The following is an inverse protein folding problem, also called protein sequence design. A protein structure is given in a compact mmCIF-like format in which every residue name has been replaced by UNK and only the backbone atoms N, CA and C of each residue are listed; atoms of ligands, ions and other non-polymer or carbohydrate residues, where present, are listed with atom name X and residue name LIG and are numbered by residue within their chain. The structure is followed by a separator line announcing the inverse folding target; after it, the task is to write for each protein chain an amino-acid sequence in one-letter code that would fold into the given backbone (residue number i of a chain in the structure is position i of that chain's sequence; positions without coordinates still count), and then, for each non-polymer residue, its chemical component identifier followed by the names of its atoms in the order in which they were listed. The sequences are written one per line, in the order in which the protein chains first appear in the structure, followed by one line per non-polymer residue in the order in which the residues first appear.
data_IF_118220134988
#
_entry.id   IF_118220134988
#
_cell.length_a   1.000
_cell.length_b   1.000
_cell.length_c   1.000
_cell.angle_alpha   90.00
_cell.angle_beta   90.00
_cell.angle_gamma   90.00
#
_symmetry.space_group_name_H-M   'P 1'
#
loop_
_entity.id
_entity.type
_entity.pdbx_description
1 polymer ?
#
# COMPACT_ATOMS: atom_id res chain seq x y z
N UNK A 1 -24.26 -23.98 15.10
CA UNK A 1 -24.01 -24.08 13.32
C UNK A 1 -25.09 -24.05 12.84
N UNK A 2 -25.56 -23.32 11.87
CA UNK A 2 -26.77 -22.91 11.20
C UNK A 2 -26.57 -22.83 10.02
N UNK A 3 -27.01 -24.30 9.56
CA UNK A 3 -26.67 -25.35 8.24
C UNK A 3 -26.81 -24.21 7.23
N UNK A 4 -27.46 -23.78 7.06
CA UNK A 4 -28.51 -23.09 5.90
C UNK A 4 -29.61 -21.88 5.97
N UNK A 5 -29.52 -20.35 6.28
CA UNK A 5 -30.49 -19.86 6.62
C UNK A 5 -30.65 -18.82 5.67
N UNK A 6 -31.66 -17.96 5.11
CA UNK A 6 -31.46 -16.08 4.03
C UNK A 6 -31.31 -15.69 4.88
N UNK A 7 -31.81 -15.28 6.52
CA UNK A 7 -31.27 -14.24 7.32
C UNK A 7 -31.00 -14.71 8.76
N UNK A 8 -30.11 -14.58 9.49
CA UNK A 8 -29.54 -14.70 10.86
C UNK A 8 -29.88 -13.42 11.84
N UNK A 9 -29.89 -14.37 12.84
CA UNK A 9 -30.65 -13.14 14.47
C UNK A 9 -29.42 -12.05 14.47
N UNK A 10 -29.74 -10.73 15.24
CA UNK A 10 -29.16 -9.96 15.24
C UNK A 10 -27.24 -10.38 16.36
N UNK A 11 -27.57 -11.76 16.95
CA UNK A 11 -26.34 -12.23 17.35
C UNK A 11 -25.71 -13.54 17.26
N UNK A 12 -24.80 -13.98 16.97
CA UNK A 12 -24.62 -15.82 16.73
C UNK A 12 -22.92 -16.13 16.65
N UNK A 13 -23.13 -16.88 17.65
CA UNK A 13 -21.25 -17.45 17.76
C UNK A 13 -20.41 -18.11 16.42
N UNK A 14 -21.55 -19.12 15.18
CA UNK A 14 -20.78 -19.35 14.49
C UNK A 14 -21.46 -19.21 13.17
N UNK A 15 -21.21 -18.64 12.02
CA UNK A 15 -22.12 -18.91 10.89
C UNK A 15 -21.69 -19.65 9.78
N UNK A 16 -22.51 -20.38 9.12
CA UNK A 16 -21.42 -21.04 7.27
C UNK A 16 -22.44 -20.36 6.80
N UNK A 17 -23.11 -21.32 6.06
CA UNK A 17 -24.09 -20.43 4.65
C UNK A 17 -25.28 -19.88 4.84
N UNK A 18 -24.70 -18.66 4.75
CA UNK A 18 -26.45 -17.70 4.31
C UNK A 18 -25.74 -16.09 3.57
N UNK A 19 -27.15 -15.71 3.36
CA UNK A 19 -26.76 -14.69 2.41
C UNK A 19 -26.79 -13.48 2.98
N UNK A 20 -27.22 -13.16 3.99
CA UNK A 20 -27.34 -11.90 4.94
C UNK A 20 -27.10 -12.11 6.32
N UNK A 21 -25.83 -11.42 7.37
CA UNK A 21 -26.18 -11.67 8.47
C UNK A 21 -26.50 -10.28 9.31
N UNK A 22 -26.86 -10.65 10.72
CA UNK A 22 -27.17 -9.65 11.65
C UNK A 22 -25.82 -8.91 11.93
N UNK A 23 -25.99 -8.01 12.84
CA UNK A 23 -25.01 -6.97 13.35
C UNK A 23 -24.15 -7.30 13.91
N UNK A 24 -24.07 -8.54 14.89
CA UNK A 24 -22.80 -8.82 15.69
C UNK A 24 -22.92 -10.17 15.39
N UNK A 25 -21.19 -10.91 14.87
CA UNK A 25 -21.19 -12.32 14.68
C UNK A 25 -19.80 -12.61 15.33
N UNK A 26 -19.36 -13.61 16.13
CA UNK A 26 -18.24 -14.17 16.06
C UNK A 26 -17.42 -14.93 15.18
N UNK A 27 -17.33 -15.69 14.07
CA UNK A 27 -17.45 -16.22 13.45
C UNK A 27 -18.30 -16.64 12.15
N UNK A 28 -17.82 -16.05 10.91
CA UNK A 28 -18.58 -15.95 9.83
C UNK A 28 -17.59 -16.75 8.68
N UNK A 29 -18.13 -17.81 8.15
CA UNK A 29 -17.74 -18.89 6.59
C UNK A 29 -18.83 -18.88 5.41
N UNK A 30 -18.38 -18.15 4.54
CA UNK A 30 -19.36 -18.11 3.23
C UNK A 30 -20.64 -17.93 3.29
N UNK A 31 -20.51 -16.31 3.89
CA UNK A 31 -21.79 -15.27 3.44
C UNK A 31 -21.66 -14.74 2.21
N UNK A 32 -22.53 -13.92 1.97
CA UNK A 32 -22.52 -13.05 0.79
C UNK A 32 -22.76 -11.44 1.45
N UNK A 33 -23.43 -11.39 2.20
CA UNK A 33 -22.90 -10.12 3.21
C UNK A 33 -22.71 -9.97 4.63
N UNK A 34 -21.70 -9.83 5.44
CA UNK A 34 -22.27 -9.46 6.61
C UNK A 34 -22.42 -8.22 7.19
N UNK A 35 -23.29 -8.16 8.33
CA UNK A 35 -23.01 -6.49 9.09
C UNK A 35 -21.84 -6.02 9.43
N UNK A 36 -22.36 -4.91 10.58
CA UNK A 36 -21.99 -4.12 10.97
C UNK A 36 -20.16 -4.33 11.43
N UNK A 37 -20.41 -5.33 12.36
CA UNK A 37 -19.72 -5.67 13.26
C UNK A 37 -18.81 -7.48 13.32
N UNK A 38 -18.13 -7.80 13.27
CA UNK A 38 -17.74 -9.34 13.38
C UNK A 38 -16.15 -9.47 13.77
N UNK A 39 -15.69 -10.42 14.51
CA UNK A 39 -14.75 -10.45 14.87
C UNK A 39 -13.54 -11.44 13.63
N UNK A 40 -14.05 -12.37 12.80
CA UNK A 40 -14.20 -13.70 12.02
C UNK A 40 -14.64 -13.65 10.75
N UNK A 41 -13.62 -13.37 9.55
CA UNK A 41 -14.77 -13.59 8.50
C UNK A 41 -13.75 -14.45 7.57
N UNK A 42 -14.33 -15.46 6.69
CA UNK A 42 -13.86 -16.37 5.94
C UNK A 42 -14.63 -16.46 4.32
N UNK A 43 -14.45 -15.97 3.45
CA UNK A 43 -15.03 -16.09 1.66
C UNK A 43 -15.99 -15.41 2.19
N UNK A 44 -16.47 -14.23 1.97
CA UNK A 44 -17.47 -13.07 2.18
C UNK A 44 -17.48 -12.68 1.29
N UNK A 45 -18.45 -12.01 0.44
CA UNK A 45 -18.48 -10.93 -0.68
C UNK A 45 -18.33 -9.88 -0.04
N UNK A 46 -19.35 -9.01 0.85
CA UNK A 46 -19.08 -7.92 1.47
C UNK A 46 -19.28 -8.04 2.82
N UNK A 47 -18.39 -7.61 3.41
CA UNK A 47 -18.20 -7.05 5.33
C UNK A 47 -18.66 -5.77 5.25
N UNK A 48 -19.31 -5.58 6.27
CA UNK A 48 -19.80 -4.07 7.34
C UNK A 48 -18.41 -3.42 7.68
N UNK A 49 -18.57 -2.06 8.50
CA UNK A 49 -17.38 -1.54 8.51
C UNK A 49 -16.46 -1.99 9.48
N UNK A 50 -16.90 -3.11 10.78
CA UNK A 50 -15.93 -2.81 11.35
C UNK A 50 -15.33 -4.76 11.86
N UNK A 51 -14.39 -4.98 11.86
CA UNK A 51 -13.72 -6.48 11.61
C UNK A 51 -12.99 -6.29 12.26
N UNK A 52 -12.03 -7.77 12.74
CA UNK A 52 -10.74 -7.94 13.07
C UNK A 52 -9.83 -8.77 12.49
N UNK A 53 -10.57 -9.43 12.05
CA UNK A 53 -9.97 -10.67 11.01
C UNK A 53 -10.95 -10.72 9.64
N UNK A 54 -10.32 -10.84 8.40
CA UNK A 54 -10.78 -10.87 7.00
C UNK A 54 -9.67 -11.78 6.23
N UNK A 55 -10.21 -13.08 5.46
CA UNK A 55 -9.48 -13.77 4.66
C UNK A 55 -10.62 -14.22 4.03
N UNK A 56 -9.77 -13.64 2.59
CA UNK A 56 -10.87 -14.04 0.84
C UNK A 56 -12.27 -12.95 0.64
N UNK A 57 -12.19 -12.60 0.50
CA UNK A 57 -13.52 -11.11 0.75
C UNK A 57 -13.17 -10.42 -0.62
N UNK A 58 -14.67 -10.27 -0.77
CA UNK A 58 -13.95 -9.19 -2.04
C UNK A 58 -14.29 -7.69 -1.97
N UNK A 59 -15.19 -7.34 -0.83
CA UNK A 59 -14.84 -5.75 -0.36
C UNK A 59 -15.46 -5.93 1.15
N UNK A 60 -14.09 -5.05 2.09
CA UNK A 60 -14.42 -4.98 3.07
C UNK A 60 -14.55 -3.45 3.76
N UNK A 61 -15.42 -3.12 4.95
CA UNK A 61 -15.72 -2.13 5.13
C UNK A 61 -14.56 -1.04 5.81
N UNK A 62 -15.26 0.15 6.17
CA UNK A 62 -13.61 1.25 6.29
C UNK A 62 -12.42 0.74 7.45
N UNK A 63 -12.62 -0.11 8.60
CA UNK A 63 -11.68 -0.61 9.30
C UNK A 63 -11.66 -1.55 9.63
N UNK A 64 -10.81 -2.26 9.56
CA UNK A 64 -10.33 -3.84 9.73
C UNK A 64 -8.71 -3.60 10.49
N UNK A 65 -8.83 -4.83 11.23
CA UNK A 65 -6.98 -4.70 11.80
C UNK A 65 -5.98 -5.62 10.79
N UNK A 66 -6.64 -7.08 10.23
CA UNK A 66 -6.16 -7.71 9.24
C UNK A 66 -6.63 -8.19 8.47
N UNK A 67 -6.00 -8.06 7.11
CA UNK A 67 -6.98 -8.19 6.11
C UNK A 67 -6.02 -9.38 5.20
N UNK A 68 -6.26 -10.52 4.75
CA UNK A 68 -5.69 -11.27 3.77
C UNK A 68 -6.87 -11.58 2.48
N UNK A 69 -6.00 -11.97 1.18
CA UNK A 69 -6.50 -12.08 -0.44
C UNK A 69 -7.83 -11.27 -0.50
N UNK A 70 -7.72 -10.18 -0.09
CA UNK A 70 -8.97 -8.95 -0.67
C UNK A 70 -8.93 -8.30 -2.13
N UNK A 71 -10.31 -8.07 -2.40
CA UNK A 71 -9.88 -7.10 -3.65
C UNK A 71 -9.98 -5.96 -3.40
N UNK A 72 -11.15 -5.36 -2.11
CA UNK A 72 -10.86 -3.88 -2.05
C UNK A 72 -11.03 -3.47 -0.57
N UNK A 73 -10.41 -3.32 0.13
CA UNK A 73 -10.52 -2.81 1.59
C UNK A 73 -10.99 -1.29 1.81
N UNK A 74 -11.58 -0.77 2.63
CA UNK A 74 -12.03 0.17 2.93
C UNK A 74 -10.50 0.74 3.70
N UNK A 75 -11.07 1.93 4.43
CA UNK A 75 -10.21 3.74 4.46
C UNK A 75 -8.93 3.10 5.66
N UNK A 76 -9.22 2.64 6.46
CA UNK A 76 -8.39 1.87 8.01
C UNK A 76 -7.74 0.81 8.36
N UNK A 77 -6.75 0.12 7.75
CA UNK A 77 -6.08 -0.99 8.36
C UNK A 77 -4.65 -1.01 8.68
N UNK A 78 -4.71 -1.77 9.98
CA UNK A 78 -3.66 -1.99 10.53
C UNK A 78 -2.35 -2.85 9.90
N UNK A 79 -2.95 -4.07 9.26
CA UNK A 79 -2.24 -5.08 8.19
C UNK A 79 -2.71 -5.87 7.05
N UNK A 80 -2.32 -5.20 6.29
CA UNK A 80 -2.93 -5.84 4.41
C UNK A 80 -2.10 -6.91 3.86
N UNK A 81 -2.32 -8.15 3.48
CA UNK A 81 -1.21 -8.79 2.38
C UNK A 81 -2.30 -9.24 1.59
N UNK A 82 -1.99 -9.17 0.28
CA UNK A 82 -2.45 -9.58 -1.16
C UNK A 82 -3.71 -9.14 -1.45
N UNK A 83 -3.80 -7.71 -1.28
CA UNK A 83 -4.99 -7.28 -2.22
C UNK A 83 -4.72 -6.35 -3.22
N UNK A 84 -5.91 -5.88 -3.94
CA UNK A 84 -5.80 -5.32 -4.92
C UNK A 84 -5.97 -3.78 -4.88
N UNK A 85 -6.84 -3.56 -4.33
CA UNK A 85 -6.84 -2.10 -3.54
C UNK A 85 -7.00 -1.96 -2.28
N UNK A 86 -6.65 -0.92 -1.54
CA UNK A 86 -5.81 -0.45 -0.19
C UNK A 86 -6.68 1.43 -0.44
N UNK A 87 -7.51 1.12 0.79
CA UNK A 87 -7.75 2.84 0.73
C UNK A 87 -6.62 3.76 1.41
N UNK A 88 -7.10 4.46 2.30
CA UNK A 88 -6.50 6.65 2.58
C UNK A 88 -5.18 5.71 3.71
N UNK A 89 -5.60 4.79 4.78
CA UNK A 89 -4.71 4.80 5.96
C UNK A 89 -4.18 3.63 6.34
N UNK A 90 -2.70 3.09 6.41
CA UNK A 90 -2.54 1.71 6.39
C UNK A 90 -0.91 1.78 7.17
N UNK A 91 -1.20 1.01 8.27
CA UNK A 91 0.33 1.13 8.98
C UNK A 91 1.13 -0.18 8.09
N UNK A 92 0.66 -1.33 7.35
CA UNK A 92 1.58 -2.27 6.89
C UNK A 92 0.73 -2.90 5.74
N UNK A 93 1.38 -2.75 4.48
CA UNK A 93 0.67 -3.25 3.25
C UNK A 93 2.29 -4.37 2.37
N UNK A 94 1.24 -5.36 2.13
CA UNK A 94 2.78 -6.33 1.27
C UNK A 94 2.03 -6.99 0.46
N UNK A 95 2.18 -6.48 -0.80
CA UNK A 95 1.65 -7.24 -2.41
C UNK A 95 0.51 -7.01 -2.47
N UNK A 96 0.54 -5.71 -2.93
CA UNK A 96 -0.88 -5.23 -3.04
C UNK A 96 -0.60 -4.45 -4.73
N UNK A 97 -1.65 -3.77 -5.41
CA UNK A 97 -1.63 -3.91 -7.06
C UNK A 97 -1.77 -2.18 -6.59
N UNK A 98 -2.57 -1.72 -5.85
CA UNK A 98 -2.23 -0.29 -5.61
C UNK A 98 -3.12 0.51 -3.91
N UNK A 99 -1.84 1.10 -3.43
CA UNK A 99 -2.15 1.59 -2.76
C UNK A 99 -3.23 2.85 -2.32
N UNK A 100 -3.89 3.40 -1.66
CA UNK A 100 -4.05 4.87 -1.59
C UNK A 100 -3.13 5.65 -0.79
N UNK A 101 -3.25 7.14 -0.32
CA UNK A 101 -2.80 8.05 0.29
C UNK A 101 -2.28 7.47 2.16
N UNK A 102 -0.85 7.78 2.95
CA UNK A 102 -0.57 7.34 3.95
C UNK A 102 -0.53 5.79 4.41
N UNK A 103 0.25 5.78 4.17
CA UNK A 103 0.70 4.21 4.69
C UNK A 103 2.09 4.26 5.19
N UNK A 104 2.67 3.98 6.42
CA UNK A 104 4.08 3.46 7.40
C UNK A 104 4.47 2.98 6.20
N UNK A 105 4.22 1.32 5.86
CA UNK A 105 5.45 0.32 5.86
C UNK A 105 4.81 -0.34 4.48
N UNK A 106 5.30 -0.17 3.47
CA UNK A 106 4.94 -0.78 1.72
C UNK A 106 5.79 -1.92 1.41
N UNK A 107 5.19 -3.00 1.03
CA UNK A 107 6.29 -4.10 0.18
C UNK A 107 5.63 -4.45 -1.08
N UNK A 108 6.65 -4.92 -1.82
CA UNK A 108 6.23 -5.19 -3.29
C UNK A 108 4.78 -4.56 -3.88
N UNK A 109 4.97 -3.60 -3.81
CA UNK A 109 3.51 -3.17 -4.25
C UNK A 109 3.39 -1.87 -5.80
N UNK A 110 2.57 -2.28 -6.57
CA UNK A 110 2.80 -2.19 -7.94
C UNK A 110 2.39 -0.23 -8.17
N UNK A 111 1.40 0.52 -7.46
CA UNK A 111 1.45 1.85 -7.44
C UNK A 111 0.79 2.12 -5.88
N UNK A 112 1.95 2.95 -5.22
CA UNK A 112 1.98 3.56 -3.68
C UNK A 112 1.14 5.12 -4.03
N UNK A 113 0.22 5.80 -3.04
CA UNK A 113 -0.32 7.28 -2.80
C UNK A 113 0.64 8.49 -2.25
N UNK A 114 0.13 9.07 -2.14
CA UNK A 114 0.71 10.27 -2.08
C UNK A 114 2.29 10.19 -0.58
N UNK A 115 2.01 9.67 0.27
CA UNK A 115 2.75 9.87 1.37
C UNK A 115 3.00 8.53 2.23
N UNK A 116 3.55 8.15 2.66
CA UNK A 116 4.48 6.98 2.74
C UNK A 116 5.96 6.82 3.53
N UNK A 117 6.16 6.36 4.78
CA UNK A 117 7.29 6.60 5.45
C UNK A 117 8.57 5.63 4.79
N UNK A 118 8.38 4.43 4.62
CA UNK A 118 9.06 3.17 4.06
C UNK A 118 8.56 2.92 2.70
N UNK A 119 9.24 2.61 1.76
CA UNK A 119 8.83 1.69 0.59
C UNK A 119 10.08 0.43 -0.08
N UNK A 120 9.13 -0.31 -0.18
CA UNK A 120 10.33 -1.43 -0.67
C UNK A 120 9.71 -2.05 -1.71
N UNK A 121 10.25 -2.19 -2.85
CA UNK A 121 10.35 -2.94 -4.46
C UNK A 121 8.74 -2.79 -4.63
N UNK A 122 8.77 -1.13 -5.11
CA UNK A 122 7.68 -1.05 -5.81
C UNK A 122 7.84 -0.52 -7.06
N UNK A 123 7.07 -0.79 -7.97
CA UNK A 123 6.79 0.01 -9.39
C UNK A 123 6.98 1.64 -9.70
N UNK A 124 5.99 2.43 -8.75
CA UNK A 124 5.80 3.80 -8.94
C UNK A 124 5.22 3.97 -7.29
N UNK A 125 5.94 5.37 -6.43
CA UNK A 125 5.68 5.66 -5.65
C UNK A 125 5.13 7.22 -6.14
N UNK A 126 4.32 7.25 -5.18
CA UNK A 126 3.95 9.04 -5.07
C UNK A 126 4.76 10.13 -4.76
N UNK A 127 4.66 11.18 -4.06
CA UNK A 127 5.42 12.22 -3.72
C UNK A 127 5.59 11.74 -2.01
N UNK A 128 6.21 12.48 -1.60
CA UNK A 128 6.64 12.57 -0.26
C UNK A 128 7.04 11.09 0.60
N UNK A 129 8.32 10.65 0.66
CA UNK A 129 8.62 9.49 1.61
C UNK A 129 10.07 9.64 1.67
N UNK A 130 9.95 8.92 3.56
CA UNK A 130 10.87 9.05 4.00
C UNK A 130 12.49 8.18 3.03
N UNK A 131 12.07 7.12 3.25
CA UNK A 131 12.91 5.56 2.63
C UNK A 131 12.51 5.19 1.47
N UNK A 132 12.73 5.07 0.60
CA UNK A 132 12.67 4.40 -0.73
C UNK A 132 13.69 3.10 -1.26
N UNK A 133 13.44 2.04 -1.13
CA UNK A 133 14.50 0.80 -1.51
C UNK A 133 13.78 0.27 -3.12
N UNK A 134 14.24 -0.36 -4.25
CA UNK A 134 14.26 -1.39 -4.85
C UNK A 134 12.89 -0.34 -6.05
N UNK A 135 12.81 0.86 -6.35
CA UNK A 135 12.18 1.42 -6.77
C UNK A 135 11.72 1.86 -8.43
N UNK A 136 11.15 1.78 -9.36
CA UNK A 136 11.31 2.06 -10.74
C UNK A 136 11.28 3.57 -10.77
N UNK A 137 9.84 3.90 -10.38
CA UNK A 137 9.98 5.51 -10.62
C UNK A 137 9.61 5.93 -9.18
N UNK A 138 10.02 7.02 -8.28
CA UNK A 138 9.55 7.70 -7.63
C UNK A 138 9.38 9.24 -8.22
N UNK A 139 8.15 9.25 -6.89
CA UNK A 139 7.68 11.15 -7.17
C UNK A 139 8.79 12.39 -6.88
N UNK A 140 8.63 13.34 -5.95
CA UNK A 140 9.11 14.25 -5.57
C UNK A 140 9.25 14.21 -3.76
N UNK A 141 10.32 14.95 -3.40
CA UNK A 141 10.11 14.81 -2.09
C UNK A 141 10.69 13.47 -1.54
N UNK A 142 11.91 12.90 -1.33
CA UNK A 142 12.06 12.03 -0.93
C UNK A 142 13.51 12.10 0.41
N UNK A 143 13.69 11.57 1.44
CA UNK A 143 15.05 11.92 2.24
C UNK A 143 15.98 10.91 1.60
N UNK A 144 15.15 9.40 1.71
CA UNK A 144 17.03 8.65 1.48
C UNK A 144 16.03 7.54 0.31
N UNK A 145 16.51 7.30 -1.15
CA UNK A 145 16.66 6.34 -2.05
C UNK A 145 17.71 5.85 -2.45
N UNK A 146 17.65 4.59 -2.38
CA UNK A 146 18.73 3.32 -2.60
C UNK A 146 18.98 2.92 -4.30
N UNK A 147 18.10 2.12 -4.60
CA UNK A 147 18.09 1.75 -5.89
C UNK A 147 16.85 2.01 -6.63
N UNK A 148 16.83 2.81 -7.61
CA UNK A 148 15.81 3.49 -8.43
C UNK A 148 15.76 3.73 -9.79
N UNK A 149 15.28 3.70 -11.03
CA UNK A 149 15.83 3.82 -11.95
C UNK A 149 15.08 5.07 -12.31
N UNK A 150 14.61 6.30 -12.12
CA UNK A 150 13.79 7.29 -12.26
C UNK A 150 13.31 7.96 -10.55
N UNK A 151 14.36 8.91 -10.61
CA UNK A 151 13.79 9.65 -8.90
C UNK A 151 13.50 11.09 -9.75
N UNK A 152 12.07 11.67 -9.15
CA UNK A 152 11.46 13.05 -8.97
C UNK A 152 12.70 14.21 -8.67
N UNK A 153 11.84 15.03 -8.38
CA UNK A 153 12.75 16.46 -8.37
C UNK A 153 13.46 16.33 -6.22
N UNK A 154 13.83 17.19 -5.56
CA UNK A 154 14.16 17.65 -4.46
C UNK A 154 14.38 16.40 -3.50
N UNK A 155 15.26 15.25 -3.78
CA UNK A 155 15.68 13.98 -3.11
C UNK A 155 17.01 14.21 -2.29
N UNK A 156 17.14 14.03 -0.89
CA UNK A 156 18.16 14.61 -0.27
C UNK A 156 18.95 13.43 -0.33
N UNK A 157 18.83 11.76 -0.18
CA UNK A 157 20.00 11.03 -0.34
C UNK A 157 19.95 10.22 -1.42
N UNK A 158 20.36 10.12 -2.35
CA UNK A 158 19.92 8.80 -3.49
C UNK A 158 21.51 8.05 -3.95
N UNK A 159 21.04 6.90 -3.39
CA UNK A 159 22.72 5.61 -3.84
C UNK A 159 22.70 5.58 -5.37
N UNK A 160 21.70 4.45 -5.74
CA UNK A 160 22.13 3.93 -7.24
C UNK A 160 20.92 4.07 -8.39
N UNK A 161 21.24 5.48 -8.51
CA UNK A 161 20.04 5.61 -10.06
C UNK A 161 20.40 5.98 -11.13
N UNK A 162 19.33 5.71 -12.31
CA UNK A 162 19.58 5.92 -13.95
C UNK A 162 19.27 7.06 -13.85
N UNK A 163 18.04 7.87 -13.71
CA UNK A 163 17.98 9.60 -13.99
C UNK A 163 17.28 9.85 -12.80
N UNK A 164 18.13 11.33 -11.90
CA UNK A 164 17.59 11.99 -11.57
C UNK A 164 16.96 13.45 -11.58
N UNK A 165 16.27 13.76 -10.98
CA UNK A 165 15.30 15.36 -10.92
C UNK A 165 16.18 16.15 -10.67
N UNK A 166 16.10 17.73 -10.98
CA UNK A 166 16.70 18.74 -10.69
C UNK A 166 16.38 18.43 -8.97
N UNK A 167 17.74 19.55 -8.08
CA UNK A 167 17.53 19.75 -6.92
C UNK A 167 17.29 18.60 -5.65
N UNK A 168 18.73 17.62 -6.40
CA UNK A 168 18.81 16.73 -5.25
C UNK A 168 19.88 17.33 -4.73
N UNK A 169 20.26 16.43 -3.69
CA UNK A 169 21.55 17.17 -3.15
C UNK A 169 22.84 16.00 -2.56
N UNK A 170 22.57 14.64 -2.38
CA UNK A 170 23.68 13.71 -2.29
C UNK A 170 23.52 12.39 -3.39
N UNK A 171 24.19 12.51 -4.17
CA UNK A 171 24.05 11.08 -4.72
C UNK A 171 25.31 10.65 -5.44
N UNK A 172 25.35 9.17 -5.40
CA UNK A 172 26.40 8.11 -5.24
C UNK A 172 26.46 8.02 -6.95
N UNK A 173 25.51 7.47 -7.23
CA UNK A 173 25.88 6.78 -8.26
C UNK A 173 24.59 6.90 -10.03
N UNK A 174 24.99 8.07 -10.53
CA UNK A 174 23.53 8.15 -12.14
C UNK A 174 24.13 7.77 -12.88
N UNK A 175 23.60 7.71 -13.93
CA UNK A 175 23.82 8.03 -14.98
C UNK A 175 23.40 9.11 -15.71
N UNK A 176 22.38 9.86 -15.12
CA UNK A 176 22.00 11.29 -15.79
C UNK A 176 21.14 11.89 -14.85
N UNK A 177 22.21 13.42 -14.76
CA UNK A 177 21.61 14.72 -13.58
C UNK A 177 20.69 15.52 -14.00
N UNK A 178 19.33 15.82 -13.62
CA UNK A 178 19.34 17.41 -13.44
C UNK A 178 19.84 18.21 -13.17
N UNK A 179 19.34 19.75 -13.64
CA UNK A 179 20.35 20.87 -13.16
C UNK A 179 19.57 20.80 -11.51
N UNK A 180 20.72 21.79 -10.94
CA UNK A 180 21.24 22.15 -9.28
C UNK A 180 20.80 21.20 -8.56
N UNK A 181 21.52 19.68 -8.86
CA UNK A 181 21.61 18.67 -8.10
C UNK A 181 23.45 19.33 -7.65
N UNK A 182 23.49 18.69 -6.42
CA UNK A 182 24.83 18.62 -5.45
C UNK A 182 25.29 17.08 -5.23
N UNK A 183 26.27 17.71 -4.90
CA UNK A 183 27.42 17.01 -3.75
C UNK A 183 27.38 14.91 -5.09
N UNK A 184 27.74 15.00 -6.00
CA UNK A 184 27.12 13.85 -6.90
C UNK A 184 28.94 13.29 -6.94
N UNK A 185 28.90 11.39 -6.95
CA UNK A 185 30.34 11.00 -6.89
C UNK A 185 30.64 10.41 -8.30
N UNK A 186 29.84 9.86 -8.90
CA UNK A 186 30.31 9.06 -10.11
C UNK A 186 28.60 8.91 -11.26
N UNK A 187 28.94 9.72 -12.23
CA UNK A 187 28.15 10.00 -13.64
C UNK A 187 28.46 9.15 -14.38
N UNK A 188 27.74 8.69 -15.30
CA UNK A 188 28.38 7.86 -15.73
C UNK A 188 27.88 8.65 -17.74
N UNK A 189 26.95 9.44 -17.91
CA UNK A 189 26.69 10.26 -18.82
C UNK A 189 26.58 11.57 -18.57
N UNK A 190 26.81 12.64 -18.71
CA UNK A 190 26.08 13.69 -18.33
C UNK A 190 25.27 14.01 -19.42
N UNK A 191 24.01 14.73 -19.21
CA UNK A 191 23.07 15.11 -20.23
C UNK A 191 23.50 16.24 -21.12
N UNK A 192 23.20 16.65 -22.37
CA UNK A 192 23.99 17.65 -23.08
C UNK A 192 23.45 19.14 -22.95
N UNK A 193 23.04 19.61 -21.37
CA UNK A 193 23.35 20.55 -21.13
C UNK A 193 23.42 21.32 -19.37
N UNK A 194 24.21 20.15 -18.76
CA UNK A 194 25.40 20.51 -17.71
C UNK A 194 26.64 21.29 -17.54
N UNK A 195 26.42 22.65 -17.60
CA UNK A 195 27.73 23.35 -17.72
C UNK A 195 27.81 23.18 -15.93
N UNK A 196 29.24 22.76 -16.18
CA UNK A 196 30.17 23.21 -15.30
C UNK A 196 29.94 22.93 -13.43
N UNK A 197 30.32 22.14 -12.93
CA UNK A 197 30.99 22.50 -11.63
C UNK A 197 32.22 21.11 -11.76
#
# INVERSE_FOLDING_TARGET
MVDRVSTVRPECEIVDRVSTEGPECEIVDRVSTVGPECEIVDRVSTVGPECEIVDRVSTVGPECKIVDRVSTVGTECEMVDRVSTVGTECEIVDRVSTVGPECEIVDRVSTVGPECEIVDRVSTVGMECEIVDRVSTVGTECEIVDRVSTVGPECEIVDRVSTVGPECEMVDRVSTVGPECEMVDRVSTVGTDSAAV
#
